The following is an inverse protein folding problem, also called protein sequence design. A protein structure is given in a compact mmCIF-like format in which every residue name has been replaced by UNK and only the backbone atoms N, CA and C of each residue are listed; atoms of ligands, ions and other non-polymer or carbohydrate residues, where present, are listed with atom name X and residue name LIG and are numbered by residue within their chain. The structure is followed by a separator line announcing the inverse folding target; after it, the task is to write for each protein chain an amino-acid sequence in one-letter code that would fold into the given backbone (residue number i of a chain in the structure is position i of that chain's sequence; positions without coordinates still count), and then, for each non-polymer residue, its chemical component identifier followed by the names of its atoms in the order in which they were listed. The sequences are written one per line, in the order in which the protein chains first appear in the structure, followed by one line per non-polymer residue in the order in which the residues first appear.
data_IF_463788851122
#
_entry.id   IF_463788851122
#
_cell.length_a   1.000
_cell.length_b   1.000
_cell.length_c   1.000
_cell.angle_alpha   90.00
_cell.angle_beta   90.00
_cell.angle_gamma   90.00
#
_symmetry.space_group_name_H-M   'P 1'
#
loop_
_entity.id
_entity.type
_entity.pdbx_description
1 polymer ?
#
# COMPACT_ATOMS: atom_id res chain seq x y z
N UNK A 1 1.54 25.49 -24.32
CA UNK A 1 1.88 23.89 -24.27
C UNK A 1 2.59 23.67 -23.51
N UNK A 2 2.59 22.65 -22.29
CA UNK A 2 3.26 22.08 -21.49
C UNK A 2 4.28 21.25 -21.23
N UNK A 3 5.93 21.35 -20.71
CA UNK A 3 6.79 20.59 -20.96
C UNK A 3 6.38 18.92 -21.18
N UNK A 4 6.80 17.95 -22.18
CA UNK A 4 7.15 16.78 -22.32
C UNK A 4 7.93 15.88 -20.83
N UNK A 5 8.14 16.22 -20.34
CA UNK A 5 8.95 15.92 -19.52
C UNK A 5 8.78 14.86 -17.94
N UNK A 6 7.59 15.58 -17.72
CA UNK A 6 7.47 15.17 -15.88
C UNK A 6 7.11 13.82 -16.44
N UNK A 7 5.90 13.29 -17.41
CA UNK A 7 4.94 12.32 -17.22
C UNK A 7 5.50 10.59 -17.54
N UNK A 8 6.79 10.60 -17.03
CA UNK A 8 7.50 9.60 -17.29
C UNK A 8 8.10 8.80 -15.93
N UNK A 9 7.99 9.37 -14.78
CA UNK A 9 8.48 9.40 -13.48
C UNK A 9 7.20 8.92 -12.50
N UNK A 10 5.93 9.45 -12.77
CA UNK A 10 4.85 9.69 -11.97
C UNK A 10 4.34 8.05 -12.18
N UNK A 11 4.30 7.88 -13.63
CA UNK A 11 3.78 7.15 -14.06
C UNK A 11 4.85 5.39 -13.66
N UNK A 12 6.02 5.33 -13.75
CA UNK A 12 6.64 4.16 -13.08
C UNK A 12 7.06 4.50 -11.59
N UNK A 13 6.55 5.04 -10.54
CA UNK A 13 5.75 5.15 -9.19
C UNK A 13 5.50 4.64 -8.81
N UNK A 14 3.68 5.22 -9.57
CA UNK A 14 2.81 4.51 -9.28
C UNK A 14 2.51 3.11 -10.07
N UNK A 15 3.11 2.31 -10.81
CA UNK A 15 3.21 1.09 -11.14
C UNK A 15 4.13 0.24 -9.94
N UNK A 16 5.48 1.37 -9.13
CA UNK A 16 6.22 0.44 -8.04
C UNK A 16 5.45 0.16 -7.33
N UNK A 17 4.16 1.24 -6.84
CA UNK A 17 3.05 1.26 -5.57
C UNK A 17 2.30 0.21 -5.41
N UNK A 18 1.88 0.06 -7.17
CA UNK A 18 0.72 -1.07 -7.16
C UNK A 18 1.25 -2.53 -6.89
N UNK A 19 2.57 -2.76 -7.18
CA UNK A 19 3.56 -3.81 -7.55
C UNK A 19 3.81 -4.12 -5.89
N UNK A 20 4.10 -3.33 -5.44
CA UNK A 20 3.97 -3.22 -3.55
C UNK A 20 3.07 -3.93 -3.29
N UNK A 21 1.82 -2.97 -3.48
CA UNK A 21 0.43 -3.14 -2.40
C UNK A 21 -0.25 -4.86 -3.19
N UNK A 22 0.49 -5.47 -4.29
CA UNK A 22 0.43 -6.01 -4.72
C UNK A 22 0.57 -7.37 -3.74
N UNK A 23 2.49 -7.29 -3.64
CA UNK A 23 3.37 -8.50 -3.47
C UNK A 23 2.74 -8.67 -1.65
N UNK A 24 2.43 -7.13 -1.31
CA UNK A 24 1.64 -7.33 0.37
C UNK A 24 0.67 -7.82 0.84
N UNK A 25 0.06 -8.01 -0.38
CA UNK A 25 -1.47 -8.14 -0.18
C UNK A 25 -1.13 -10.02 -0.57
N UNK A 26 -0.70 -10.57 -1.50
CA UNK A 26 -0.02 -11.99 -1.02
C UNK A 26 0.63 -12.28 -0.13
N UNK A 27 1.39 -11.54 0.54
CA UNK A 27 2.30 -11.56 2.01
C UNK A 27 0.83 -11.75 3.25
N UNK A 28 -0.09 -11.09 2.94
CA UNK A 28 -1.26 -10.87 3.80
C UNK A 28 -1.72 -12.24 3.52
N UNK A 29 -2.32 -12.19 2.57
CA UNK A 29 -3.29 -13.37 2.34
C UNK A 29 -2.45 -15.23 3.12
N UNK A 30 -0.97 -15.60 2.58
CA UNK A 30 0.20 -16.43 2.87
C UNK A 30 0.07 -16.22 4.68
N UNK A 31 0.25 -15.52 5.65
CA UNK A 31 0.16 -14.65 7.01
C UNK A 31 -1.44 -14.96 7.27
N UNK A 32 -2.42 -15.47 6.29
CA UNK A 32 -3.85 -15.23 6.86
C UNK A 32 -4.58 -14.43 7.76
N UNK A 33 -4.01 -12.91 7.29
CA UNK A 33 -3.90 -11.50 7.77
C UNK A 33 -5.24 -11.26 7.29
N UNK A 34 -6.01 -11.81 5.87
CA UNK A 34 -6.78 -11.21 5.00
C UNK A 34 -7.36 -9.78 5.25
N UNK A 35 -6.31 -9.44 4.81
CA UNK A 35 -6.42 -7.56 3.93
C UNK A 35 -6.71 -7.44 2.55
N UNK A 36 -7.87 -7.02 2.57
CA UNK A 36 -8.40 -6.61 1.27
C UNK A 36 -7.49 -5.45 0.67
N UNK A 37 -7.09 -5.29 -0.77
CA UNK A 37 -5.80 -4.41 -1.18
C UNK A 37 -6.71 -3.15 -1.30
N UNK A 38 -7.65 -2.54 -0.85
CA UNK A 38 -8.29 -0.94 -0.22
C UNK A 38 -7.63 -1.07 1.10
N UNK A 39 -8.14 -2.19 1.90
CA UNK A 39 -7.26 -1.32 3.27
C UNK A 39 -5.56 -1.74 3.27
N UNK A 40 -5.18 -2.06 2.76
CA UNK A 40 -3.82 -2.20 2.98
C UNK A 40 -3.31 -0.79 1.88
N UNK A 41 -4.35 -0.37 1.13
CA UNK A 41 -3.58 0.88 0.77
C UNK A 41 -3.53 1.98 1.91
N UNK A 42 -4.97 1.76 2.35
CA UNK A 42 -4.89 2.48 3.78
C UNK A 42 -4.08 2.43 4.79
N UNK A 43 -3.14 1.65 4.78
CA UNK A 43 -3.03 1.24 5.69
C UNK A 43 -1.31 2.12 5.46
N UNK A 44 -1.01 1.94 4.39
CA UNK A 44 0.30 2.16 3.56
C UNK A 44 0.35 4.22 3.72
N UNK A 45 -1.05 4.67 3.25
CA UNK A 45 -1.45 5.71 4.23
C UNK A 45 -0.84 6.07 5.24
N UNK A 46 -1.89 5.73 6.10
CA UNK A 46 -1.61 5.92 7.44
C UNK A 46 -0.47 5.65 8.57
N UNK A 47 0.34 4.47 7.87
CA UNK A 47 1.70 4.84 8.27
C UNK A 47 2.72 5.53 7.45
N UNK A 48 2.46 6.11 6.49
CA UNK A 48 3.31 7.13 5.73
C UNK A 48 2.57 8.75 6.58
N UNK A 49 1.69 8.58 7.12
CA UNK A 49 1.23 9.89 8.65
C UNK A 49 1.82 9.55 9.38
N UNK A 50 2.61 8.82 10.26
CA UNK A 50 3.14 8.57 11.08
C UNK A 50 2.23 7.66 12.12
N UNK A 51 1.25 6.63 11.49
CA UNK A 51 0.40 5.81 12.54
C UNK A 51 1.13 4.51 12.53
N UNK A 52 1.40 4.09 13.72
CA UNK A 52 1.95 2.75 14.09
C UNK A 52 1.66 1.66 13.24
N UNK A 53 2.38 0.80 12.43
CA UNK A 53 2.17 -0.28 11.99
C UNK A 53 1.31 -1.35 13.06
N UNK A 54 2.18 -1.31 14.08
CA UNK A 54 1.44 -2.53 15.16
C UNK A 54 0.49 -2.29 15.59
N UNK A 55 0.27 -0.82 15.67
CA UNK A 55 -1.02 -0.91 16.06
C UNK A 55 -2.63 -0.95 15.17
N UNK A 56 -2.31 -0.59 14.21
CA UNK A 56 -2.70 -1.16 12.71
C UNK A 56 -2.86 -2.43 12.46
N UNK A 57 -1.90 -3.69 12.69
CA UNK A 57 -1.97 -4.90 12.66
C UNK A 57 -3.09 -5.42 13.74
N UNK A 58 -2.97 -4.75 14.93
CA UNK A 58 -3.88 -5.69 16.11
C UNK A 58 -5.45 -5.21 15.94
N UNK A 59 -5.81 -4.18 15.19
CA UNK A 59 -7.21 -3.96 14.73
C UNK A 59 -7.57 -4.80 13.32
N UNK A 60 -6.40 -4.95 12.35
CA UNK A 60 -7.00 -5.77 11.25
C UNK A 60 -7.28 -7.58 12.16
N UNK A 61 -5.97 -7.71 12.59
CA UNK A 61 -6.37 -8.86 13.16
C UNK A 61 -7.40 -9.27 14.08
N UNK A 62 -8.27 -8.51 14.73
CA UNK A 62 -9.40 -8.47 15.37
C UNK A 62 -10.85 -8.70 14.80
N UNK A 63 -10.71 -8.76 13.48
CA UNK A 63 -11.70 -8.98 12.66
C UNK A 63 -11.82 -10.46 11.97
#
# INVERSE_FOLDING_TARGET
MPPAGAVRDDNEKQQAAQQAVDILHEISTILNCHLDRRTLSICISMIENGVNPEALAVRLKAT
#
